data_IF_473645227939
#
_entry.id   IF_473645227939
#
_cell.length_a   1.000
_cell.length_b   1.000
_cell.length_c   1.000
_cell.angle_alpha   90.00
_cell.angle_beta   90.00
_cell.angle_gamma   90.00
#
_symmetry.space_group_name_H-M   'P 1'
#
loop_
_entity.id
_entity.type
_entity.pdbx_description
1 polymer ?
#
# COMPACT_ATOMS: atom_id res chain seq x y z
N UNK A 1 18.88 -47.39 -41.75
CA UNK A 1 18.00 -47.18 -39.93
C UNK A 1 19.15 -46.08 -39.99
N UNK A 2 17.74 -45.14 -39.62
CA UNK A 2 17.96 -44.26 -39.38
C UNK A 2 17.37 -43.71 -38.01
N UNK A 3 18.37 -43.66 -36.70
CA UNK A 3 17.20 -43.73 -35.13
C UNK A 3 16.54 -43.35 -35.56
N UNK A 4 15.33 -42.95 -34.28
CA UNK A 4 14.54 -42.37 -33.99
C UNK A 4 15.17 -41.52 -33.15
N UNK A 5 14.98 -39.96 -33.12
CA UNK A 5 15.20 -39.20 -32.17
C UNK A 5 14.11 -39.22 -31.33
N UNK A 6 14.41 -39.80 -30.15
CA UNK A 6 13.31 -39.54 -28.61
C UNK A 6 12.60 -38.47 -28.71
N UNK A 7 11.32 -37.96 -28.54
CA UNK A 7 10.71 -36.80 -28.48
C UNK A 7 11.01 -36.26 -27.25
N UNK A 8 11.42 -35.05 -26.95
CA UNK A 8 11.76 -34.94 -25.93
C UNK A 8 10.74 -34.73 -25.29
N UNK A 9 11.06 -35.45 -23.31
CA UNK A 9 9.83 -35.01 -22.23
C UNK A 9 9.66 -33.79 -22.35
N UNK A 10 8.53 -33.12 -22.77
CA UNK A 10 7.85 -32.03 -22.34
C UNK A 10 7.69 -32.18 -21.17
N UNK A 11 8.38 -31.77 -19.81
CA UNK A 11 7.89 -31.41 -18.63
C UNK A 11 7.66 -30.00 -18.27
N UNK A 12 6.49 -29.59 -17.79
CA UNK A 12 5.95 -28.28 -17.64
C UNK A 12 7.36 -27.96 -17.01
N UNK A 13 6.84 -25.91 -17.01
CA UNK A 13 7.91 -25.09 -16.60
C UNK A 13 7.51 -24.69 -15.28
N UNK A 14 8.03 -24.63 -13.79
CA UNK A 14 7.65 -24.31 -12.91
C UNK A 14 8.25 -22.36 -12.80
N UNK A 15 7.29 -21.38 -12.33
CA UNK A 15 7.67 -19.98 -12.78
C UNK A 15 7.23 -19.96 -11.37
N UNK A 16 8.28 -19.07 -10.49
CA UNK A 16 8.00 -18.82 -8.75
C UNK A 16 8.46 -17.32 -8.92
N UNK A 17 7.64 -16.53 -8.26
CA UNK A 17 7.13 -14.92 -7.86
C UNK A 17 6.98 -14.93 -6.44
N UNK A 18 6.76 -13.50 -6.26
CA UNK A 18 6.39 -13.01 -5.06
C UNK A 18 4.58 -12.11 -5.83
N UNK A 19 4.14 -12.15 -4.38
CA UNK A 19 2.92 -10.57 -4.72
C UNK A 19 3.26 -9.39 -5.00
N UNK A 20 4.37 -8.92 -4.85
CA UNK A 20 4.92 -7.76 -4.85
C UNK A 20 6.62 -7.50 -5.17
N UNK A 21 7.24 -6.52 -5.63
CA UNK A 21 8.72 -6.17 -5.71
C UNK A 21 8.64 -4.93 -4.91
N UNK A 22 7.66 -4.83 -4.30
CA UNK A 22 8.02 -3.02 -3.71
C UNK A 22 7.21 -2.72 -2.38
N UNK A 23 6.96 -4.01 -1.92
CA UNK A 23 6.22 -4.26 -0.46
C UNK A 23 7.28 -3.78 0.71
N UNK A 24 7.01 -3.29 1.24
CA UNK A 24 7.90 -2.39 2.60
C UNK A 24 8.66 -3.44 3.61
N UNK A 25 8.15 -4.55 3.43
CA UNK A 25 9.02 -5.92 4.09
C UNK A 25 10.05 -6.50 3.30
N UNK A 26 9.74 -6.44 1.97
CA UNK A 26 11.12 -7.02 0.94
C UNK A 26 12.21 -5.60 0.64
N UNK A 27 11.48 -4.52 0.73
CA UNK A 27 12.20 -3.04 0.69
C UNK A 27 13.30 -2.98 1.95
N UNK A 28 13.18 -3.50 2.81
CA UNK A 28 13.36 -3.12 4.46
C UNK A 28 14.77 -4.14 4.43
N UNK A 29 14.39 -5.60 4.35
CA UNK A 29 15.03 -6.35 4.44
C UNK A 29 15.95 -7.93 3.51
N UNK A 30 15.21 -7.22 2.18
CA UNK A 30 15.76 -8.20 0.96
C UNK A 30 16.77 -7.14 -0.34
N UNK A 31 16.33 -6.06 -0.25
CA UNK A 31 17.24 -5.07 -0.83
C UNK A 31 18.47 -4.55 -1.05
N UNK A 32 19.16 -4.53 -1.43
CA UNK A 32 20.65 -3.61 -0.98
C UNK A 32 20.41 -2.08 -0.28
N UNK A 33 20.91 -2.00 0.77
CA UNK A 33 20.62 -0.43 1.56
C UNK A 33 20.61 0.02 0.87
N UNK A 34 19.89 1.73 0.96
CA UNK A 34 19.31 2.31 -0.08
C UNK A 34 19.36 2.29 -1.58
N UNK A 35 18.82 1.33 -2.02
CA UNK A 35 18.52 0.89 -3.33
C UNK A 35 17.23 2.25 -3.98
N UNK A 36 17.50 2.52 -5.30
CA UNK A 36 16.47 3.26 -5.72
C UNK A 36 15.31 2.71 -6.39
N UNK A 37 13.97 3.08 -5.60
CA UNK A 37 12.62 2.39 -6.02
C UNK A 37 12.60 1.82 -7.61
N UNK A 38 13.48 2.43 -8.61
CA UNK A 38 13.50 2.59 -9.69
C UNK A 38 14.13 1.35 -10.41
N UNK A 39 15.14 0.64 -9.36
CA UNK A 39 15.75 -0.58 -9.64
C UNK A 39 15.29 -1.38 -9.15
N UNK A 40 14.15 -1.57 -7.86
CA UNK A 40 13.97 -2.53 -7.79
C UNK A 40 13.85 -3.44 -8.56
N UNK A 41 12.57 -3.59 -9.59
CA UNK A 41 12.17 -4.37 -10.45
C UNK A 41 13.58 -5.02 -11.37
N UNK A 42 14.48 -4.44 -11.94
CA UNK A 42 15.12 -5.05 -12.47
C UNK A 42 16.15 -6.03 -11.63
N UNK A 43 16.76 -5.52 -10.31
CA UNK A 43 17.42 -6.49 -9.14
C UNK A 43 16.44 -7.47 -8.81
N UNK A 44 14.90 -7.30 -8.66
CA UNK A 44 14.26 -8.65 -8.61
C UNK A 44 14.31 -9.57 -9.38
N UNK A 45 14.26 -9.24 -10.92
CA UNK A 45 14.18 -9.66 -11.80
C UNK A 45 15.53 -10.94 -11.76
N UNK A 46 16.55 -10.39 -11.14
CA UNK A 46 17.76 -11.15 -11.17
C UNK A 46 17.59 -12.80 -10.30
N UNK A 47 16.68 -12.58 -9.61
CA UNK A 47 16.37 -13.97 -8.47
C UNK A 47 15.22 -14.89 -8.76
N UNK A 48 14.28 -13.63 -9.54
CA UNK A 48 12.63 -14.43 -9.98
C UNK A 48 12.44 -14.55 -11.62
N UNK A 49 11.34 -15.49 -12.01
CA UNK A 49 11.31 -15.46 -13.10
C UNK A 49 9.60 -14.84 -13.21
N UNK A 50 8.89 -14.61 -12.45
CA UNK A 50 7.60 -14.09 -12.61
C UNK A 50 7.72 -13.26 -11.33
N UNK A 51 6.35 -11.77 -11.31
CA UNK A 51 5.79 -11.48 -10.42
C UNK A 51 4.17 -11.11 -10.30
N UNK A 52 3.70 -11.44 -9.37
CA UNK A 52 2.07 -11.07 -9.23
C UNK A 52 2.15 -9.12 -8.92
N UNK A 53 1.75 -8.77 -10.04
CA UNK A 53 1.40 -7.14 -9.75
C UNK A 53 -0.05 -6.78 -8.79
N UNK A 54 -0.11 -6.53 -7.81
CA UNK A 54 -0.55 -6.28 -6.47
C UNK A 54 -1.28 -4.96 -6.90
N UNK A 55 -0.68 -3.69 -6.99
CA UNK A 55 -0.86 -2.34 -7.44
C UNK A 55 -2.34 -2.17 -8.56
N UNK A 56 -2.52 -2.81 -9.23
CA UNK A 56 -3.67 -3.12 -10.38
C UNK A 56 -4.66 -3.49 -9.48
N UNK A 57 -4.67 -4.05 -8.63
CA UNK A 57 -6.11 -3.87 -8.01
C UNK A 57 -6.75 -2.69 -7.45
N UNK A 58 -5.49 -1.79 -6.97
CA UNK A 58 -6.36 -0.16 -6.69
C UNK A 58 -6.33 1.03 -8.03
N UNK A 59 -5.82 0.20 -8.86
CA UNK A 59 -5.36 1.09 -9.67
C UNK A 59 -5.82 0.98 -11.57
N UNK A 60 -5.98 1.42 -12.27
CA UNK A 60 -5.64 0.67 -13.72
C UNK A 60 -3.51 1.44 -14.05
N UNK A 61 -3.19 0.52 -14.01
CA UNK A 61 -1.51 0.62 -14.50
C UNK A 61 -1.35 1.60 -15.77
N UNK A 62 -0.44 2.55 -15.68
CA UNK A 62 -0.52 3.90 -16.93
C UNK A 62 0.20 2.69 -18.23
N UNK A 63 0.30 2.66 -19.63
CA UNK A 63 0.86 2.17 -19.93
C UNK A 63 2.44 2.48 -20.66
N UNK A 64 2.61 3.55 -20.38
CA UNK A 64 4.18 3.44 -20.34
C UNK A 64 4.98 3.23 -18.99
N UNK A 65 4.19 3.34 -18.35
CA UNK A 65 4.79 2.41 -16.80
C UNK A 65 5.34 1.06 -16.85
N UNK A 66 3.80 0.33 -18.06
CA UNK A 66 4.19 -1.39 -18.15
C UNK A 66 5.46 -1.10 -18.92
N UNK A 67 5.31 -0.43 -20.31
CA UNK A 67 6.33 -0.46 -21.40
C UNK A 67 7.92 -0.37 -20.81
N UNK A 68 8.00 0.22 -19.47
CA UNK A 68 9.47 0.41 -18.88
C UNK A 68 9.55 -0.97 -18.09
N UNK A 69 8.11 -1.82 -17.17
CA UNK A 69 8.15 -2.63 -16.40
C UNK A 69 9.08 -3.74 -17.41
N UNK A 70 8.64 -4.04 -18.84
CA UNK A 70 9.35 -4.91 -20.02
C UNK A 70 10.24 -4.26 -20.43
N UNK A 71 11.07 -3.12 -20.07
CA UNK A 71 12.49 -2.96 -20.86
C UNK A 71 13.46 -3.27 -19.86
N UNK A 72 12.98 -3.50 -18.32
CA UNK A 72 13.82 -3.41 -17.26
C UNK A 72 14.00 -5.01 -16.34
N UNK A 73 12.99 -6.06 -17.33
CA UNK A 73 13.10 -7.36 -17.26
C UNK A 73 13.94 -8.24 -18.01
N UNK A 74 13.80 -9.50 -17.97
CA UNK A 74 14.17 -10.54 -18.95
C UNK A 74 13.32 -10.65 -20.13
N UNK A 75 13.66 -11.55 -21.00
CA UNK A 75 12.54 -11.68 -21.89
C UNK A 75 11.47 -12.73 -21.63
N UNK A 76 12.57 -13.74 -21.09
CA UNK A 76 11.33 -15.10 -20.18
C UNK A 76 10.36 -14.25 -19.35
N UNK A 77 10.32 -12.98 -18.08
CA UNK A 77 10.38 -12.67 -17.16
C UNK A 77 8.54 -12.75 -17.37
N UNK A 78 7.68 -13.27 -16.79
CA UNK A 78 6.34 -13.14 -16.57
C UNK A 78 5.49 -12.15 -15.46
N UNK A 79 4.87 -11.05 -15.83
CA UNK A 79 3.47 -10.51 -15.32
C UNK A 79 2.51 -11.22 -14.53
N UNK A 80 2.11 -11.15 -13.75
CA UNK A 80 0.40 -11.53 -13.68
C UNK A 80 0.16 -10.72 -12.92
N UNK A 81 -1.01 -10.40 -13.77
CA UNK A 81 -2.03 -8.61 -13.20
C UNK A 81 -2.93 -8.91 -12.43
N UNK A 82 -3.01 -8.71 -11.22
CA UNK A 82 -4.03 -8.93 -10.39
C UNK A 82 -5.41 -7.83 -10.99
N UNK A 83 -7.05 -8.09 -11.13
CA UNK A 83 -7.84 -7.39 -11.54
C UNK A 83 -7.77 -6.46 -10.85
N UNK A 84 -8.48 -5.12 -11.31
CA UNK A 84 -8.95 -4.24 -10.18
C UNK A 84 -10.34 -4.25 -9.49
N UNK A 85 -9.91 -4.11 -7.83
CA UNK A 85 -11.20 -4.62 -7.00
C UNK A 85 -12.72 -4.24 -7.57
N UNK A 86 -12.80 -3.62 -8.27
CA UNK A 86 -14.12 -2.88 -8.68
C UNK A 86 -15.33 -4.79 -9.18
N UNK A 87 -13.91 -5.13 -10.33
CA UNK A 87 -14.31 -6.89 -11.00
C UNK A 87 -14.30 -7.77 -10.14
N UNK A 88 -14.21 -7.69 -8.48
CA UNK A 88 -13.88 -9.12 -8.17
C UNK A 88 -14.67 -9.05 -6.38
N UNK A 89 -16.36 -7.86 -6.59
CA UNK A 89 -17.15 -8.01 -5.75
C UNK A 89 -16.65 -7.66 -4.00
N UNK A 90 -15.41 -6.35 -4.56
CA UNK A 90 -15.14 -5.80 -3.30
C UNK A 90 -15.60 -4.42 -3.50
N UNK A 91 -16.21 -3.97 -2.08
CA UNK A 91 -16.78 -2.74 -1.95
C UNK A 91 -15.47 -1.60 -2.37
N UNK A 92 -16.22 -0.85 -3.28
CA UNK A 92 -14.91 0.01 -4.23
C UNK A 92 -15.19 1.67 -4.37
N UNK A 93 -14.83 2.37 -4.06
CA UNK A 93 -14.90 3.77 -4.24
C UNK A 93 -14.90 4.20 -5.15
N UNK A 94 -15.58 5.41 -5.86
CA UNK A 94 -15.40 5.67 -7.12
C UNK A 94 -13.93 6.42 -7.14
N UNK A 95 -13.32 7.09 -6.15
CA UNK A 95 -12.09 7.96 -6.51
C UNK A 95 -11.16 6.94 -6.75
N UNK A 96 -11.52 5.18 -6.84
CA UNK A 96 -10.11 4.29 -7.41
C UNK A 96 -10.39 3.98 -8.67
N UNK A 97 -11.70 4.68 -9.55
CA UNK A 97 -11.89 4.55 -10.82
C UNK A 97 -11.02 5.31 -11.54
N UNK A 98 -10.63 4.98 -12.91
CA UNK A 98 -10.29 5.90 -14.05
C UNK A 98 -10.67 7.08 -13.87
N UNK A 99 -10.32 8.61 -13.73
CA UNK A 99 -10.50 10.15 -13.89
C UNK A 99 -12.18 9.76 -15.05
N UNK A 100 -11.55 9.23 -16.62
CA UNK A 100 -12.55 9.53 -17.15
C UNK A 100 -13.44 8.53 -17.12
N UNK A 101 -13.70 7.70 -16.27
CA UNK A 101 -14.89 6.60 -15.75
C UNK A 101 -15.53 6.96 -14.82
N UNK A 102 -15.18 8.03 -13.82
CA UNK A 102 -15.45 8.74 -12.70
C UNK A 102 -16.63 9.58 -13.50
N UNK A 103 -16.07 10.39 -14.54
CA UNK A 103 -16.53 11.42 -15.20
C UNK A 103 -17.70 11.25 -16.04
N UNK A 104 -17.65 9.68 -16.84
CA UNK A 104 -18.78 9.18 -17.70
C UNK A 104 -19.98 8.57 -16.85
N UNK A 105 -19.36 7.91 -15.29
CA UNK A 105 -20.78 7.64 -14.79
C UNK A 105 -21.12 8.74 -13.80
N UNK A 106 -20.59 9.85 -13.66
CA UNK A 106 -21.28 10.82 -12.72
C UNK A 106 -21.14 10.65 -11.52
N UNK A 107 -20.27 9.85 -11.39
CA UNK A 107 -19.74 9.67 -9.29
C UNK A 107 -19.54 10.17 -8.52
N UNK A 108 -20.44 10.22 -7.47
CA UNK A 108 -19.70 11.59 -6.46
C UNK A 108 -18.27 10.97 -5.81
N UNK A 109 -17.12 11.39 -5.21
CA UNK A 109 -15.71 11.27 -4.83
C UNK A 109 -16.00 10.10 -3.59
N UNK A 110 -16.93 10.23 -3.18
CA UNK A 110 -17.80 9.43 -2.14
C UNK A 110 -18.33 7.94 -2.56
N UNK A 111 -18.74 8.40 -3.23
CA UNK A 111 -19.92 7.11 -4.19
C UNK A 111 -19.27 5.61 -3.44
N UNK A 112 -19.97 4.94 -3.58
CA UNK A 112 -19.59 3.20 -3.50
C UNK A 112 -20.02 2.83 -5.27
N UNK A 113 -19.51 1.97 -5.64
CA UNK A 113 -19.82 1.66 -7.71
C UNK A 113 -20.24 0.68 -7.20
N UNK A 114 -21.24 0.04 -7.85
CA UNK A 114 -21.70 -1.40 -8.09
C UNK A 114 -21.16 -1.82 -8.86
N UNK A 115 -20.81 -3.39 -9.19
CA UNK A 115 -20.58 -3.47 -10.77
C UNK A 115 -21.53 -3.95 -11.37
N UNK A 116 -21.85 -3.43 -12.29
CA UNK A 116 -22.85 -3.71 -13.10
C UNK A 116 -21.96 -4.19 -14.77
N UNK A 117 -22.75 -4.46 -15.64
CA UNK A 117 -22.19 -4.63 -17.06
C UNK A 117 -21.12 -3.87 -17.51
N UNK A 118 -22.52 -2.33 -17.67
CA UNK A 118 -21.20 -1.20 -18.08
C UNK A 118 -19.87 -1.17 -17.69
N UNK A 119 -19.98 -1.12 -15.90
CA UNK A 119 -18.97 -0.43 -15.42
C UNK A 119 -18.28 -1.07 -15.48
N UNK A 120 -17.95 -2.71 -15.38
CA UNK A 120 -17.09 -4.08 -15.72
C UNK A 120 -16.33 -3.50 -17.10
N UNK A 121 -16.73 -3.03 -18.15
CA UNK A 121 -16.40 -3.68 -19.39
C UNK A 121 -15.64 -2.47 -19.56
N UNK A 122 -16.17 -0.61 -18.93
CA UNK A 122 -15.70 0.07 -19.11
C UNK A 122 -13.97 0.13 -18.28
N UNK A 123 -14.28 -0.56 -17.20
CA UNK A 123 -13.09 -1.06 -16.34
C UNK A 123 -11.51 -1.91 -17.10
N UNK A 124 -12.63 -3.30 -17.61
CA UNK A 124 -11.68 -3.91 -18.98
C UNK A 124 -11.19 -3.00 -19.67
N UNK A 125 -11.87 -2.19 -20.73
CA UNK A 125 -11.06 -1.32 -21.69
C UNK A 125 -10.44 -0.36 -21.05
N UNK A 126 -10.15 0.36 -20.00
CA UNK A 126 -9.34 0.92 -18.93
C UNK A 126 -8.08 0.12 -19.55
N UNK A 127 -8.33 -1.45 -19.01
CA UNK A 127 -6.88 -2.18 -19.11
C UNK A 127 -6.65 -2.13 -19.94
N UNK A 128 -6.78 -2.82 -20.89
CA UNK A 128 -6.92 -3.28 -22.57
C UNK A 128 -5.45 -2.26 -22.83
N UNK A 129 -5.16 -1.23 -22.65
CA UNK A 129 -3.61 -0.87 -23.20
C UNK A 129 -2.29 -1.70 -22.50
N UNK A 130 -2.47 -1.65 -21.03
CA UNK A 130 -1.38 -1.92 -20.47
C UNK A 130 -1.43 -3.51 -20.94
N UNK A 131 -2.50 -4.27 -20.79
CA UNK A 131 -2.74 -5.76 -20.94
C UNK A 131 -1.68 -5.36 -22.34
N UNK A 132 -2.50 -5.05 -23.33
CA UNK A 132 -1.29 -5.11 -24.91
C UNK A 132 0.05 -5.02 -24.67
N UNK A 133 0.21 -4.31 -24.03
CA UNK A 133 2.13 -4.18 -23.71
C UNK A 133 2.58 -5.34 -23.52
N UNK A 134 2.31 -5.86 -22.44
CA UNK A 134 2.68 -7.02 -21.82
C UNK A 134 2.74 -8.13 -23.02
N UNK A 135 1.18 -7.93 -23.63
CA UNK A 135 1.21 -9.20 -24.11
C UNK A 135 1.94 -9.58 -25.64
N UNK A 136 1.85 -8.19 -26.50
CA UNK A 136 2.98 -7.55 -27.06
C UNK A 136 4.35 -7.95 -27.12
N UNK A 137 4.96 -8.10 -25.59
CA UNK A 137 5.62 -8.51 -25.42
C UNK A 137 6.21 -9.49 -24.91
N UNK A 138 5.36 -10.72 -24.52
CA UNK A 138 5.28 -12.43 -24.63
C UNK A 138 5.09 -12.01 -23.39
N UNK A 139 5.48 -11.33 -22.17
CA UNK A 139 5.65 -11.23 -20.86
C UNK A 139 3.96 -11.02 -19.77
N UNK A 140 2.93 -11.40 -20.32
CA UNK A 140 1.88 -11.20 -19.81
C UNK A 140 1.81 -12.73 -19.34
N UNK A 141 1.40 -13.30 -18.50
CA UNK A 141 0.98 -14.66 -17.66
C UNK A 141 -0.67 -14.67 -17.11
N UNK A 142 -1.12 -14.40 -16.37
CA UNK A 142 -2.48 -14.59 -15.82
C UNK A 142 -2.72 -13.43 -15.02
N UNK A 143 -4.70 -13.14 -15.49
CA UNK A 143 -5.12 -12.32 -14.83
C UNK A 143 -5.87 -13.08 -13.74
N UNK A 144 -5.10 -12.06 -12.19
CA UNK A 144 -6.02 -12.29 -11.30
C UNK A 144 -6.74 -12.37 -11.32
N UNK A 145 -8.40 -13.06 -10.80
CA UNK A 145 -9.76 -12.50 -10.39
C UNK A 145 -9.59 -13.15 -8.69
N UNK A 146 -9.20 -12.13 -7.98
CA UNK A 146 -9.45 -12.84 -5.98
C UNK A 146 -10.67 -12.03 -6.06
N UNK A 147 -11.37 -12.64 -5.65
CA UNK A 147 -12.98 -12.42 -5.21
C UNK A 147 -12.91 -11.90 -3.41
N UNK A 148 -13.99 -11.17 -2.94
CA UNK A 148 -13.76 -10.50 -1.75
C UNK A 148 -14.37 -11.62 -0.90
N UNK A 149 -14.13 -12.07 0.28
CA UNK A 149 -15.07 -13.27 1.21
C UNK A 149 -16.11 -12.88 1.41
N UNK A 150 -16.77 -11.63 1.30
CA UNK A 150 -18.14 -11.63 1.30
C UNK A 150 -18.94 -12.37 0.26
N UNK A 151 -18.31 -12.63 -0.95
CA UNK A 151 -18.66 -13.19 -1.93
C UNK A 151 -19.37 -14.89 -2.02
N UNK A 152 -20.38 -14.98 -1.26
CA UNK A 152 -20.41 -16.51 -1.00
C UNK A 152 -21.72 -17.04 -1.62
N UNK A 153 -21.68 -18.41 -1.59
CA UNK A 153 -22.96 -19.15 -2.44
C UNK A 153 -24.51 -18.76 -1.94
N UNK A 154 -24.33 -18.24 -0.26
CA UNK A 154 -25.75 -18.06 0.28
C UNK A 154 -26.22 -17.10 -0.16
N UNK A 155 -25.22 -15.58 -0.65
CA UNK A 155 -25.65 -14.41 -0.82
C UNK A 155 -25.22 -14.49 -2.65
N UNK A 156 -25.04 -14.93 -3.11
CA UNK A 156 -24.01 -14.91 -4.93
C UNK A 156 -24.41 -16.33 -5.51
N UNK A 157 -24.39 -15.70 -6.98
CA UNK A 157 -24.18 -16.95 -7.85
C UNK A 157 -22.63 -16.51 -8.49
N UNK A 158 -21.96 -17.94 -8.96
CA UNK A 158 -21.10 -18.05 -9.96
C UNK A 158 -21.40 -17.18 -10.98
N UNK A 159 -22.53 -17.17 -11.65
CA UNK A 159 -23.08 -17.14 -12.91
C UNK A 159 -22.63 -15.17 -12.75
N UNK A 160 -22.94 -14.46 -11.96
CA UNK A 160 -22.11 -12.88 -11.56
C UNK A 160 -20.75 -12.89 -12.44
N UNK A 161 -20.37 -13.84 -12.46
CA UNK A 161 -18.39 -13.59 -13.34
C UNK A 161 -18.13 -13.74 -14.48
N UNK A 162 -19.96 -14.37 -15.12
CA UNK A 162 -19.51 -14.63 -16.57
C UNK A 162 -19.01 -13.88 -17.34
N UNK A 163 -19.77 -12.08 -16.99
CA UNK A 163 -19.57 -11.15 -17.68
C UNK A 163 -18.05 -10.85 -18.17
N UNK A 164 -17.24 -11.16 -16.76
CA UNK A 164 -15.69 -10.34 -16.64
C UNK A 164 -14.99 -11.90 -16.89
N UNK A 165 -15.69 -12.50 -16.97
CA UNK A 165 -14.92 -14.26 -17.88
C UNK A 165 -14.86 -13.97 -19.11
N UNK A 166 -15.81 -13.64 -19.73
CA UNK A 166 -16.21 -14.14 -21.19
C UNK A 166 -15.55 -12.54 -21.52
N UNK A 167 -15.43 -11.48 -21.17
CA UNK A 167 -14.71 -10.29 -21.79
C UNK A 167 -13.62 -10.72 -21.87
N UNK A 168 -12.68 -11.47 -20.96
CA UNK A 168 -11.02 -11.79 -20.76
C UNK A 168 -10.87 -13.07 -20.69
N UNK A 169 -12.14 -14.03 -21.78
CA UNK A 169 -11.67 -15.34 -22.57
C UNK A 169 -10.01 -15.02 -23.44
N UNK A 170 -10.38 -14.23 -24.06
CA UNK A 170 -8.83 -14.07 -24.80
C UNK A 170 -7.23 -13.81 -23.83
N UNK A 171 -7.51 -14.23 -22.78
CA UNK A 171 -6.76 -14.20 -21.69
C UNK A 171 -6.76 -15.52 -20.65
N UNK A 172 -5.62 -15.94 -20.10
CA UNK A 172 -5.26 -16.98 -19.23
C UNK A 172 -6.15 -16.32 -17.72
N UNK A 173 -6.91 -16.70 -17.44
CA UNK A 173 -7.98 -15.85 -15.85
C UNK A 173 -7.92 -17.30 -15.09
N UNK A 174 -7.06 -16.34 -13.62
CA UNK A 174 -6.86 -17.50 -12.59
C UNK A 174 -8.00 -16.76 -11.63
N UNK A 175 -9.38 -17.67 -11.15
CA UNK A 175 -10.24 -16.78 -9.84
C UNK A 175 -9.53 -17.66 -8.71
N UNK A 176 -9.81 -16.61 -7.71
CA UNK A 176 -9.13 -17.27 -6.38
C UNK A 176 -10.52 -16.77 -5.66
N UNK A 177 -11.49 -17.74 -4.78
CA UNK A 177 -12.47 -17.72 -3.84
C UNK A 177 -11.51 -17.18 -2.81
N UNK A 178 -12.47 -16.66 -2.11
CA UNK A 178 -12.01 -16.28 -0.48
C UNK A 178 -13.07 -16.50 0.48
N UNK A 179 -14.28 -17.74 0.02
CA UNK A 179 -15.10 -17.60 0.90
C UNK A 179 -15.28 -19.09 0.69
N UNK A 180 -14.85 -20.15 1.55
CA UNK A 180 -14.31 -21.58 2.20
C UNK A 180 -15.70 -21.98 1.77
N UNK A 181 -16.81 -21.48 1.68
CA UNK A 181 -18.16 -22.52 1.40
C UNK A 181 -18.42 -22.56 0.06
N UNK A 182 -17.57 -22.02 -0.64
CA UNK A 182 -17.44 -22.44 -2.53
C UNK A 182 -16.98 -23.81 -2.74
N UNK A 183 -16.17 -24.23 -1.62
CA UNK A 183 -15.46 -24.74 -2.02
C UNK A 183 -15.67 -26.61 -1.10
N UNK A 184 -16.42 -26.46 -0.28
CA UNK A 184 -16.93 -27.53 0.69
C UNK A 184 -18.09 -28.46 0.33
N UNK A 185 -18.13 -29.71 0.32
CA UNK A 185 -19.28 -30.76 0.42
C UNK A 185 -19.41 -30.20 -1.12
N UNK A 186 -20.95 -30.50 -1.43
CA UNK A 186 -21.56 -30.90 -3.03
C UNK A 186 -21.46 -29.35 -3.71
N UNK A 187 -20.92 -28.14 -3.11
CA UNK A 187 -20.66 -26.89 -3.87
C UNK A 187 -19.43 -26.98 -4.55
N UNK A 188 -18.45 -27.92 -4.22
CA UNK A 188 -17.05 -28.69 -4.96
C UNK A 188 -17.14 -28.00 -6.33
N UNK A 189 -17.81 -29.49 -6.92
CA UNK A 189 -17.69 -29.61 -7.88
C UNK A 189 -18.63 -28.99 -8.50
N UNK A 190 -19.79 -28.07 -8.21
CA UNK A 190 -20.01 -27.11 -9.50
C UNK A 190 -19.28 -26.06 -9.49
N UNK A 191 -18.36 -25.24 -8.33
CA UNK A 191 -17.40 -24.27 -8.58
C UNK A 191 -16.42 -24.90 -9.52
N UNK A 192 -16.16 -25.92 -9.33
CA UNK A 192 -14.84 -26.13 -10.45
C UNK A 192 -15.19 -26.54 -11.90
N UNK A 193 -16.81 -27.18 -11.81
CA UNK A 193 -17.29 -27.46 -13.32
C UNK A 193 -17.63 -26.01 -13.63
N UNK A 194 -18.00 -25.09 -13.39
CA UNK A 194 -18.47 -23.78 -13.52
C UNK A 194 -16.90 -22.83 -14.26
N UNK A 195 -15.49 -23.12 -13.30
CA UNK A 195 -14.62 -22.68 -13.73
C UNK A 195 -13.93 -23.31 -15.11
N UNK A 196 -14.00 -24.95 -15.33
CA UNK A 196 -13.48 -25.56 -16.07
C UNK A 196 -14.16 -25.37 -17.15
N UNK A 197 -15.52 -25.11 -17.94
CA UNK A 197 -16.36 -25.07 -18.22
C UNK A 197 -15.79 -23.79 -19.21
N UNK A 198 -15.75 -22.40 -18.53
CA UNK A 198 -14.96 -21.23 -19.01
C UNK A 198 -13.58 -21.24 -19.33
N UNK A 199 -13.05 -22.54 -19.16
CA UNK A 199 -11.89 -22.43 -19.57
C UNK A 199 -10.48 -21.09 -18.42
N UNK A 200 -11.36 -21.27 -16.81
CA UNK A 200 -10.22 -20.45 -16.10
C UNK A 200 -9.48 -21.06 -15.23
N UNK A 201 -8.85 -20.58 -14.32
CA UNK A 201 -7.80 -21.43 -13.67
C UNK A 201 -8.34 -21.36 -12.28
N UNK A 202 -8.66 -22.56 -11.59
CA UNK A 202 -8.97 -22.33 -10.32
C UNK A 202 -7.53 -21.61 -9.39
N UNK A 203 -7.49 -20.88 -8.31
CA UNK A 203 -6.07 -20.54 -7.40
C UNK A 203 -6.40 -21.69 -6.45
N UNK A 204 -5.19 -22.69 -6.36
CA UNK A 204 -4.83 -22.94 -5.35
C UNK A 204 -4.54 -22.24 -4.19
N UNK A 205 -4.71 -22.33 -2.66
CA UNK A 205 -4.16 -21.53 -1.77
C UNK A 205 -3.77 -22.46 -0.63
N UNK A 206 -2.51 -22.01 -0.41
CA UNK A 206 -2.00 -22.71 1.13
C UNK A 206 -2.69 -21.35 2.46
N UNK A 207 -3.34 -22.03 2.84
CA UNK A 207 -3.60 -21.29 4.26
C UNK A 207 -3.23 -22.20 5.57
N UNK A 208 -3.85 -21.38 6.59
CA UNK A 208 -3.41 -21.92 7.81
C UNK A 208 -4.76 -23.14 8.26
N UNK A 209 -4.87 -24.38 8.56
CA UNK A 209 -5.61 -25.52 8.63
C UNK A 209 -7.03 -25.25 9.16
N UNK A 210 -7.23 -23.94 10.09
CA UNK A 210 -8.26 -23.80 10.57
C UNK A 210 -9.78 -23.21 9.76
N UNK A 211 -10.85 -24.06 9.72
CA UNK A 211 -12.03 -23.96 9.50
C UNK A 211 -12.93 -22.48 9.19
N UNK A 212 -12.47 -21.31 9.54
CA UNK A 212 -13.05 -20.57 9.26
C UNK A 212 -13.40 -20.12 7.99
N UNK A 213 -14.37 -19.94 7.43
CA UNK A 213 -15.06 -19.34 6.52
C UNK A 213 -14.34 -18.58 5.09
N UNK A 214 -12.90 -17.62 5.98
CA UNK A 214 -12.50 -16.94 4.92
C UNK A 214 -11.15 -17.48 4.66
N UNK A 215 -10.79 -18.37 5.25
CA UNK A 215 -9.84 -19.93 5.20
C UNK A 215 -9.84 -20.54 4.12
N UNK A 216 -9.00 -20.50 2.98
CA UNK A 216 -9.52 -21.70 2.13
C UNK A 216 -8.71 -22.82 1.97
N UNK A 217 -9.08 -24.52 1.74
CA UNK A 217 -8.58 -25.33 2.72
C UNK A 217 -7.58 -25.80 1.60
N UNK A 218 -6.07 -25.99 2.17
CA UNK A 218 -4.92 -26.10 1.23
C UNK A 218 -4.40 -27.53 0.86
N UNK A 219 -5.77 -28.66 1.63
CA UNK A 219 -5.82 -29.77 0.99
C UNK A 219 -6.40 -30.04 -0.70
N UNK A 220 -6.86 -28.67 -0.98
CA UNK A 220 -7.51 -28.35 -2.52
C UNK A 220 -6.34 -28.91 -3.30
N UNK A 221 -6.36 -29.45 -4.58
CA UNK A 221 -5.33 -29.57 -5.51
C UNK A 221 -5.64 -29.63 -6.95
N UNK A 222 -6.69 -28.75 -6.84
CA UNK A 222 -7.94 -28.76 -8.82
C UNK A 222 -6.92 -28.10 -9.43
N UNK A 223 -7.49 -28.83 -10.90
CA UNK A 223 -6.58 -28.25 -12.14
C UNK A 223 -7.99 -28.39 -12.77
N UNK A 224 -8.25 -26.94 -13.06
CA UNK A 224 -9.32 -26.59 -14.21
C UNK A 224 -9.10 -25.93 -15.35
N UNK A 225 -7.85 -25.96 -15.75
CA UNK A 225 -7.19 -25.36 -16.82
C UNK A 225 -6.27 -26.65 -17.29
N UNK A 226 -6.34 -26.58 -18.28
CA UNK A 226 -5.17 -27.87 -19.84
C UNK A 226 -3.76 -27.39 -19.70
N UNK A 227 -3.44 -26.14 -19.20
CA UNK A 227 -2.02 -25.57 -19.47
C UNK A 227 -1.54 -24.76 -18.49
N UNK A 228 -2.30 -24.43 -17.69
CA UNK A 228 -1.99 -23.65 -16.30
C UNK A 228 -2.49 -24.38 -15.12
N UNK A 229 -1.84 -23.98 -13.85
CA UNK A 229 -1.98 -24.29 -12.67
C UNK A 229 -1.40 -23.09 -11.99
N UNK A 230 -2.42 -22.70 -10.95
CA UNK A 230 -2.13 -21.41 -9.92
C UNK A 230 -2.27 -21.62 -8.80
N UNK A 231 -0.91 -21.50 -7.69
CA UNK A 231 -0.70 -21.86 -6.16
C UNK A 231 -0.49 -20.01 -6.12
N UNK A 232 -1.16 -19.61 -4.83
CA UNK A 232 -0.63 -18.10 -3.55
C UNK A 232 -0.77 -19.13 -2.63
N UNK A 233 0.52 -18.84 -1.92
CA UNK A 233 1.14 -19.15 -0.34
C UNK A 233 0.62 -17.85 0.55
N UNK A 234 -0.41 -18.16 1.28
CA UNK A 234 -0.41 -17.11 2.48
C UNK A 234 -0.29 -17.53 3.72
N UNK A 235 0.54 -18.32 4.00
CA UNK A 235 1.16 -18.67 5.15
C UNK A 235 0.18 -19.41 6.33
N UNK A 236 0.94 -19.80 7.07
CA UNK A 236 -0.34 -20.82 8.17
C UNK A 236 -0.09 -20.47 9.61
N UNK A 237 -0.34 -18.71 10.08
CA UNK A 237 -0.53 -18.41 10.81
C UNK A 237 -1.96 -17.65 10.73
N UNK A 238 -2.93 -18.79 11.59
CA UNK A 238 -4.35 -18.44 11.61
C UNK A 238 -4.89 -17.17 12.77
N UNK A 239 -3.74 -16.82 13.74
CA UNK A 239 -4.44 -15.57 14.18
C UNK A 239 -3.96 -14.26 13.59
N UNK A 240 -3.18 -14.68 13.01
CA UNK A 240 -2.63 -13.51 11.94
C UNK A 240 -3.60 -13.26 10.72
N UNK A 241 -4.14 -14.31 9.62
CA UNK A 241 -4.80 -14.23 8.92
C UNK A 241 -6.10 -13.50 9.68
N UNK A 242 -6.78 -13.97 10.63
CA UNK A 242 -8.23 -13.61 10.72
C UNK A 242 -7.69 -12.40 11.24
N UNK A 243 -6.95 -11.92 12.24
CA UNK A 243 -7.07 -10.93 12.97
C UNK A 243 -6.36 -9.62 12.47
N UNK A 244 -5.39 -9.52 11.40
CA UNK A 244 -4.10 -8.98 10.87
C UNK A 244 -5.03 -8.02 10.65
N UNK A 245 -4.48 -6.67 10.78
CA UNK A 245 -5.59 -5.16 10.19
C UNK A 245 -4.58 -5.11 8.68
N UNK A 246 -3.51 -5.41 8.14
CA UNK A 246 -2.77 -4.87 7.27
C UNK A 246 -2.03 -6.43 6.52
N UNK A 247 -2.46 -6.28 5.08
CA UNK A 247 -2.09 -7.36 3.98
C UNK A 247 -0.52 -8.20 5.19
N UNK A 248 0.93 -7.21 5.50
CA UNK A 248 1.57 -7.97 6.05
C UNK A 248 1.64 -8.46 7.25
N UNK A 249 0.79 -7.93 8.09
CA UNK A 249 0.61 -8.47 9.36
C UNK A 249 -0.34 -9.72 8.97
N UNK A 250 -1.21 -9.93 8.24
CA UNK A 250 -1.88 -11.05 8.07
C UNK A 250 -1.33 -12.43 7.56
N UNK A 251 -0.34 -12.29 6.66
CA UNK A 251 0.76 -13.19 5.91
C UNK A 251 2.14 -13.35 6.50
N UNK A 252 2.08 -13.10 7.64
CA UNK A 252 3.14 -12.95 8.11
C UNK A 252 4.28 -14.23 8.51
N UNK A 253 4.05 -15.09 8.03
CA UNK A 253 4.81 -16.42 7.97
C UNK A 253 6.04 -16.68 7.43
N UNK A 254 6.77 -17.43 8.41
CA UNK A 254 8.03 -18.22 7.77
C UNK A 254 7.59 -19.29 7.65
N UNK A 255 7.79 -20.19 5.96
CA UNK A 255 8.25 -21.50 5.90
C UNK A 255 9.96 -21.80 6.12
N UNK A 256 10.25 -22.05 7.02
CA UNK A 256 11.43 -22.67 7.45
C UNK A 256 11.65 -23.74 7.54
N UNK A 257 10.48 -24.78 7.67
CA UNK A 257 11.19 -26.51 7.93
C UNK A 257 10.60 -27.26 6.52
N UNK A 258 11.61 -27.37 6.16
CA UNK A 258 11.62 -28.24 4.71
C UNK A 258 11.08 -29.67 4.90
N UNK A 259 10.24 -30.01 6.10
CA UNK A 259 9.15 -31.42 6.30
C UNK A 259 8.22 -31.00 5.64
N UNK A 260 7.88 -29.76 5.87
CA UNK A 260 6.22 -29.37 5.46
C UNK A 260 5.58 -28.83 4.29
N UNK A 261 6.76 -29.03 3.68
CA UNK A 261 6.36 -28.40 1.68
C UNK A 261 6.14 -29.42 0.98
N UNK A 262 7.10 -30.06 1.40
CA UNK A 262 7.17 -31.62 0.35
C UNK A 262 5.63 -32.59 0.44
N UNK A 263 5.45 -32.96 1.74
CA UNK A 263 4.57 -33.33 2.21
C UNK A 263 3.04 -33.05 1.48
N UNK A 264 2.95 -31.71 1.82
CA UNK A 264 1.97 -30.92 1.06
C UNK A 264 1.71 -30.57 0.01
N UNK A 265 2.37 -30.44 -0.65
CA UNK A 265 2.37 -30.20 -2.33
C UNK A 265 2.32 -30.61 -3.17
N UNK A 266 3.12 -32.19 -2.75
CA UNK A 266 3.83 -33.54 -3.57
C UNK A 266 2.78 -34.01 -4.35
N UNK A 267 1.23 -34.03 -3.77
CA UNK A 267 0.17 -34.11 -4.49
C UNK A 267 0.09 -33.59 -6.04
N UNK A 268 -0.03 -31.84 -5.96
CA UNK A 268 -0.43 -31.48 -6.77
C UNK A 268 0.83 -30.81 -7.80
N UNK A 269 2.01 -31.61 -7.54
CA UNK A 269 3.13 -31.22 -8.27
C UNK A 269 3.32 -32.64 -8.93
N UNK A 270 3.20 -33.49 -8.50
CA UNK A 270 2.74 -34.74 -9.04
C UNK A 270 1.68 -34.84 -10.18
N UNK A 271 0.43 -34.18 -9.72
CA UNK A 271 -0.58 -34.57 -10.72
C UNK A 271 -0.01 -33.38 -11.96
N UNK A 272 0.30 -32.12 -11.76
CA UNK A 272 0.66 -31.45 -12.85
C UNK A 272 2.06 -31.84 -13.83
N UNK A 273 3.25 -32.89 -13.16
CA UNK A 273 4.17 -33.56 -14.01
C UNK A 273 3.60 -34.39 -15.22
N UNK A 274 2.46 -35.07 -14.78
CA UNK A 274 2.05 -35.89 -15.67
C UNK A 274 0.84 -35.27 -16.97
N UNK A 275 0.74 -33.68 -17.01
CA UNK A 275 0.08 -33.58 -17.43
C UNK A 275 0.78 -32.06 -18.91
N UNK A 276 1.99 -32.05 -18.02
CA UNK A 276 3.00 -30.79 -18.88
C UNK A 276 2.65 -29.25 -19.01
N UNK A 277 1.97 -29.15 -17.91
CA UNK A 277 1.25 -27.44 -17.78
C UNK A 277 2.53 -26.38 -17.12
N UNK A 278 2.59 -25.36 -17.49
CA UNK A 278 3.11 -24.34 -16.44
C UNK A 278 2.38 -24.01 -15.30
N UNK A 279 3.49 -23.29 -14.65
CA UNK A 279 3.24 -23.60 -12.64
C UNK A 279 3.30 -22.15 -12.70
N UNK A 280 3.00 -21.87 -12.15
CA UNK A 280 3.08 -20.19 -11.20
C UNK A 280 3.49 -20.28 -9.59
N UNK A 281 4.23 -20.16 -8.70
CA UNK A 281 4.21 -20.50 -7.28
C UNK A 281 4.78 -19.24 -6.78
N UNK A 282 3.64 -18.41 -6.18
CA UNK A 282 4.09 -17.12 -4.87
C UNK A 282 4.35 -17.75 -4.11
N UNK A 283 5.91 -17.37 -3.95
CA UNK A 283 6.38 -17.36 -2.92
C UNK A 283 6.86 -16.00 -2.05
N UNK A 284 7.38 -16.03 -1.38
CA UNK A 284 8.20 -14.87 -0.33
C UNK A 284 9.25 -15.29 -0.01
N UNK A 285 10.43 -14.74 -0.30
CA UNK A 285 12.17 -14.81 0.21
C UNK A 285 12.09 -14.03 1.43
N UNK A 286 13.17 -15.08 2.27
CA UNK A 286 13.49 -14.74 3.73
C UNK A 286 13.96 -13.35 3.84
N UNK A 287 13.64 -12.78 4.89
CA UNK A 287 14.19 -11.46 5.60
C UNK A 287 15.18 -12.43 6.59
N UNK A 288 17.06 -12.15 6.38
CA UNK A 288 17.77 -12.69 6.82
C UNK A 288 17.49 -12.48 8.61
N UNK A 289 17.87 -13.12 9.55
CA UNK A 289 17.78 -12.91 10.83
C UNK A 289 18.61 -11.44 10.82
N UNK A 290 17.82 -10.75 11.55
CA UNK A 290 18.30 -9.61 11.83
C UNK A 290 19.08 -9.99 13.22
N UNK A 291 20.44 -9.15 13.45
CA UNK A 291 21.44 -9.35 14.45
C UNK A 291 20.92 -8.52 15.31
N UNK A 292 20.32 -9.37 16.58
CA UNK A 292 19.26 -9.23 17.62
C UNK A 292 20.04 -7.89 18.68
N UNK A 293 19.80 -6.67 17.72
CA UNK A 293 19.82 -5.90 18.27
C UNK A 293 18.77 -5.33 19.08
N UNK A 294 19.07 -4.96 20.51
CA UNK A 294 17.88 -4.58 21.50
C UNK A 294 16.84 -4.09 20.93
N UNK A 295 15.55 -4.63 20.70
CA UNK A 295 14.37 -4.06 20.48
C UNK A 295 14.22 -2.35 20.76
N UNK A 296 13.90 -2.04 19.77
CA UNK A 296 13.81 -0.71 19.74
C UNK A 296 12.45 -0.57 20.35
N UNK A 297 12.20 0.59 21.74
CA UNK A 297 11.37 0.42 22.75
C UNK A 297 9.90 0.66 22.12
N UNK A 298 9.02 0.12 22.29
CA UNK A 298 7.36 0.13 21.55
C UNK A 298 7.24 1.67 21.31
N UNK A 299 7.34 2.83 22.13
CA UNK A 299 6.92 4.23 21.63
C UNK A 299 7.70 4.38 20.13
N UNK A 300 9.18 4.16 20.46
CA UNK A 300 9.67 4.53 19.36
C UNK A 300 9.50 4.14 18.01
N UNK A 301 9.60 2.78 17.72
CA UNK A 301 8.61 1.89 16.83
C UNK A 301 7.20 2.61 16.10
N UNK A 302 6.29 3.14 16.87
CA UNK A 302 4.97 3.63 16.99
C UNK A 302 5.83 5.07 16.09
N UNK A 303 6.08 5.88 16.74
CA UNK A 303 6.76 6.99 16.48
C UNK A 303 7.48 7.03 15.09
N UNK A 304 8.72 5.98 14.90
CA UNK A 304 9.03 5.81 13.08
C UNK A 304 8.20 5.62 12.21
N UNK A 305 6.91 5.01 12.68
CA UNK A 305 5.84 4.18 11.91
C UNK A 305 4.96 5.39 11.34
N UNK A 306 4.68 5.99 12.37
CA UNK A 306 4.07 7.50 12.58
C UNK A 306 4.40 8.62 11.43
N UNK A 307 5.50 8.70 11.72
CA UNK A 307 6.29 9.93 11.04
C UNK A 307 6.68 9.38 9.21
N UNK A 308 6.59 8.36 9.06
CA UNK A 308 7.00 7.78 7.69
C UNK A 308 5.66 7.67 7.14
N UNK A 309 4.41 7.47 7.77
CA UNK A 309 3.34 7.49 7.29
C UNK A 309 2.50 9.23 6.38
N UNK A 310 3.11 9.89 7.60
CA UNK A 310 2.94 11.59 7.74
C UNK A 310 3.48 11.91 6.49
N UNK A 311 5.05 12.16 6.42
CA UNK A 311 6.41 11.93 5.46
C UNK A 311 5.37 11.48 3.92
N UNK A 312 5.01 10.76 4.13
CA UNK A 312 4.12 10.05 2.46
C UNK A 312 3.15 10.51 2.30
N UNK A 313 2.22 11.48 3.27
CA UNK A 313 0.79 11.92 3.21
C UNK A 313 1.46 13.14 2.24
N UNK A 314 2.60 14.07 2.73
CA UNK A 314 2.72 15.59 2.32
C UNK A 314 3.45 15.17 1.28
N UNK A 315 3.54 13.87 0.72
CA UNK A 315 4.83 14.14 -0.98
C UNK A 315 3.70 13.38 -1.95
N UNK A 316 2.67 13.54 -1.31
CA UNK A 316 1.18 12.70 -2.47
C UNK A 316 0.35 14.31 -2.99
N UNK A 317 0.50 15.25 -1.71
CA UNK A 317 -0.71 16.01 -1.88
C UNK A 317 -0.39 17.10 -2.92
N UNK A 318 -1.44 17.04 -4.19
CA UNK A 318 -1.66 17.69 -5.07
C UNK A 318 -1.51 19.42 -5.41
N UNK A 319 -0.79 19.91 -5.02
CA UNK A 319 -1.06 21.32 -4.87
C UNK A 319 0.77 22.04 -4.76
N UNK A 320 0.70 23.23 -5.37
CA UNK A 320 1.99 23.90 -5.85
C UNK A 320 3.09 23.47 -4.64
N UNK A 321 4.10 23.01 -5.48
CA UNK A 321 5.79 23.16 -4.29
C UNK A 321 5.76 24.58 -3.10
N UNK A 322 4.81 25.66 -3.72
CA UNK A 322 4.88 26.69 -2.81
C UNK A 322 3.80 26.72 -1.95
N UNK A 323 2.94 25.89 -2.20
CA UNK A 323 1.81 26.18 -1.48
C UNK A 323 1.53 25.12 -0.33
N UNK A 324 2.10 24.11 -0.56
CA UNK A 324 2.84 22.97 0.68
C UNK A 324 3.73 23.63 1.67
N UNK A 325 4.68 24.28 1.22
CA UNK A 325 6.17 24.44 1.88
C UNK A 325 5.34 25.91 2.99
N UNK A 326 4.57 26.64 2.74
CA UNK A 326 3.64 27.67 3.03
C UNK A 326 2.85 27.43 3.81
N UNK A 327 2.34 26.33 3.46
CA UNK A 327 1.00 25.51 4.79
C UNK A 327 1.90 25.07 5.31
N UNK A 328 3.01 24.00 5.59
CA UNK A 328 4.24 23.65 6.81
C UNK A 328 4.63 24.71 7.24
N UNK A 329 5.12 25.80 6.72
CA UNK A 329 5.60 27.09 7.61
C UNK A 329 4.15 27.55 8.33
N UNK A 330 3.54 27.57 8.36
CA UNK A 330 2.31 28.37 8.96
C UNK A 330 1.74 27.70 10.04
N UNK A 331 2.32 26.33 9.98
CA UNK A 331 1.80 24.88 10.75
C UNK A 331 3.10 24.94 12.11
N UNK A 332 3.87 25.74 11.35
CA UNK A 332 5.03 25.33 12.66
C UNK A 332 5.68 26.64 13.21
N UNK A 333 4.67 27.24 12.23
CA UNK A 333 4.39 28.73 13.17
C UNK A 333 3.89 28.76 14.53
N UNK A 334 2.13 27.93 14.04
CA UNK A 334 1.41 27.80 15.23
C UNK A 334 1.66 26.71 16.06
N UNK A 335 2.57 25.74 15.72
CA UNK A 335 3.30 25.08 17.15
C UNK A 335 3.61 25.38 17.73
N UNK A 336 4.42 26.38 17.75
CA UNK A 336 5.28 27.00 18.95
C UNK A 336 5.17 28.73 19.76
N UNK A 337 3.64 28.30 19.62
CA UNK A 337 2.42 29.08 20.10
C UNK A 337 2.47 28.62 21.11
N UNK A 338 1.67 28.98 22.17
CA UNK A 338 1.10 28.86 23.57
C UNK A 338 -0.26 28.87 23.40
N UNK A 339 -0.79 28.38 22.43
CA UNK A 339 -1.98 28.63 22.05
C UNK A 339 -3.16 27.14 21.89
N UNK A 340 -2.53 26.13 23.14
CA UNK A 340 -3.07 24.63 23.37
C UNK A 340 -3.98 23.86 22.20
N UNK A 341 -4.86 24.51 22.34
CA UNK A 341 -6.11 23.61 21.36
C UNK A 341 -6.19 24.60 19.96
N UNK A 342 -6.33 25.93 20.27
CA UNK A 342 -6.49 26.53 18.84
C UNK A 342 -5.51 27.05 17.54
N UNK A 343 -4.29 26.14 18.32
CA UNK A 343 -3.15 26.22 17.13
C UNK A 343 -3.70 25.67 15.71
N UNK A 344 -3.98 24.43 15.98
CA UNK A 344 -4.55 23.48 14.98
C UNK A 344 -5.74 24.30 14.18
N UNK A 345 -6.64 25.06 14.64
CA UNK A 345 -7.83 25.51 14.29
C UNK A 345 -7.10 26.74 13.18
N UNK A 346 -6.43 27.90 14.21
CA UNK A 346 -5.43 29.06 13.82
C UNK A 346 -4.80 28.56 12.56
N UNK A 347 -4.00 28.18 12.33
CA UNK A 347 -3.01 27.42 11.50
C UNK A 347 -3.66 27.08 10.34
N UNK A 348 -5.11 26.10 10.25
CA UNK A 348 -6.06 25.92 9.11
C UNK A 348 -5.98 27.07 8.40
N UNK A 349 -6.93 27.70 9.33
CA UNK A 349 -7.72 29.46 9.00
C UNK A 349 -6.58 30.28 8.71
N UNK A 350 -5.60 30.32 8.75
CA UNK A 350 -4.64 31.41 8.59
C UNK A 350 -3.56 30.97 6.98
N UNK A 351 -3.66 28.92 7.04
CA UNK A 351 -3.25 28.89 5.51
C UNK A 351 -4.49 29.01 4.73
N UNK A 352 -5.70 28.92 5.05
CA UNK A 352 -6.75 29.53 4.13
C UNK A 352 -6.44 30.93 3.67
N UNK A 353 -6.15 31.67 4.37
CA UNK A 353 -6.08 33.38 3.78
C UNK A 353 -5.29 33.36 3.05
N UNK A 354 -4.04 32.74 3.37
CA UNK A 354 -2.67 32.97 2.02
C UNK A 354 -2.88 32.20 0.98
N UNK A 355 -4.40 31.14 0.86
CA UNK A 355 -4.44 30.23 -0.11
C UNK A 355 -3.27 29.20 -0.25
N UNK A 356 -2.30 28.57 0.77
CA UNK A 356 -1.93 27.88 0.88
C UNK A 356 -2.35 26.41 1.69
N UNK A 357 -1.92 25.19 1.85
CA UNK A 357 -2.43 24.00 1.45
C UNK A 357 -2.71 23.73 3.06
N UNK A 358 -3.59 23.66 3.30
CA UNK A 358 -4.32 23.98 4.77
C UNK A 358 -4.24 22.17 5.52
N UNK A 359 -4.24 21.31 4.86
CA UNK A 359 -3.35 19.99 5.03
C UNK A 359 -1.96 19.77 5.71
N UNK A 360 -1.40 20.66 5.16
CA UNK A 360 0.36 20.44 5.17
C UNK A 360 0.40 21.60 6.89
N UNK A 361 -0.40 22.47 6.73
CA UNK A 361 -0.41 23.23 8.06
C UNK A 361 -0.45 22.17 8.98
N UNK A 362 -1.90 21.44 9.11
CA UNK A 362 -2.72 20.52 10.20
C UNK A 362 -1.65 19.73 10.24
N UNK A 363 -0.50 19.09 9.54
CA UNK A 363 0.58 17.95 10.10
C UNK A 363 1.62 18.59 10.24
N UNK A 364 1.57 19.67 9.88
CA UNK A 364 3.18 20.24 10.49
C UNK A 364 2.60 20.41 11.94
N UNK A 365 1.72 21.34 12.50
CA UNK A 365 1.22 21.53 13.69
C UNK A 365 1.18 20.21 14.39
N UNK A 366 0.93 18.71 14.03
CA UNK A 366 0.92 17.81 14.60
C UNK A 366 2.23 17.27 14.88
N UNK A 367 2.93 17.22 13.93
CA UNK A 367 4.41 16.60 14.11
C UNK A 367 5.10 17.83 14.77
N UNK A 368 5.27 18.74 15.33
CA UNK A 368 5.64 19.95 16.49
C UNK A 368 5.07 19.34 17.73
N UNK A 369 4.15 18.82 17.82
CA UNK A 369 3.20 18.10 18.93
C UNK A 369 4.33 16.75 19.60
N UNK A 370 5.06 16.04 18.72
CA UNK A 370 5.99 14.97 19.42
C UNK A 370 6.74 15.81 19.77
N UNK A 371 7.03 17.01 20.07
CA UNK A 371 7.87 17.81 20.75
C UNK A 371 7.41 18.32 22.55
N UNK A 372 5.96 17.78 22.65
CA UNK A 372 5.06 18.10 23.49
C UNK A 372 6.50 17.35 24.96
N UNK A 373 7.16 16.01 24.82
CA UNK A 373 7.61 15.87 26.26
C UNK A 373 8.18 17.09 26.48
N UNK A 374 9.23 18.08 25.82
CA UNK A 374 10.20 19.16 25.74
C UNK A 374 9.60 20.29 26.00
N UNK A 375 8.23 20.79 26.21
CA UNK A 375 7.47 21.98 25.83
C UNK A 375 7.20 22.54 26.91
N UNK A 376 7.68 22.05 28.23
CA UNK A 376 7.96 22.60 29.28
C UNK A 376 8.68 23.73 29.83
N UNK A 377 10.35 23.07 28.88
CA UNK A 377 11.42 23.50 29.20
C UNK A 377 11.51 24.80 28.05
N UNK A 378 10.84 24.56 26.79
CA UNK A 378 10.28 25.43 25.57
C UNK A 378 9.74 26.73 26.14
N UNK A 379 8.71 26.56 26.30
CA UNK A 379 7.58 27.51 27.16
C UNK A 379 8.38 28.37 28.31
N UNK A 380 9.23 27.55 29.52
CA UNK A 380 9.93 28.67 30.12
C UNK A 380 11.32 29.31 29.48
N UNK A 381 11.82 29.12 28.68
CA UNK A 381 12.43 29.42 27.59
C UNK A 381 11.71 30.88 27.29
N UNK A 382 10.57 30.41 26.15
CA UNK A 382 10.02 31.66 25.63
C UNK A 382 9.82 32.79 26.40
N UNK A 383 8.56 32.31 27.68
CA UNK A 383 8.69 33.56 29.16
C UNK A 383 9.57 34.07 29.17
N UNK A 384 11.12 33.39 29.30
CA UNK A 384 12.39 34.39 30.01
C UNK A 384 12.84 35.20 29.32
N UNK A 385 12.45 34.33 27.49
CA UNK A 385 12.95 35.64 26.08
C UNK A 385 12.13 36.53 25.77
N UNK A 386 10.79 36.66 26.31
CA UNK A 386 9.80 37.26 26.21
C UNK A 386 9.96 38.35 26.76
N UNK A 387 10.24 37.98 28.25
CA UNK A 387 9.94 38.68 29.31
C UNK A 387 11.11 39.63 29.05
N UNK A 388 12.12 39.02 28.97
CA UNK A 388 13.41 39.90 28.63
C UNK A 388 13.01 41.13 27.55
N UNK A 389 13.03 40.60 26.56
CA UNK A 389 12.58 41.29 25.49
C UNK A 389 11.30 42.27 25.79
N UNK A 390 10.43 42.37 26.38
CA UNK A 390 9.06 43.49 26.54
C UNK A 390 9.75 44.28 28.25
N UNK A 391 10.84 43.78 29.06
CA UNK A 391 10.92 44.66 30.62
C UNK A 391 12.93 44.98 30.89
N UNK A 392 13.25 44.34 29.52
CA UNK A 392 15.36 44.92 29.77
C UNK A 392 15.58 43.34 30.78
N UNK A 393 15.07 42.81 31.77
CA UNK A 393 15.30 41.98 32.91
C UNK A 393 15.06 41.10 33.14
N UNK A 394 15.89 39.94 33.64
CA UNK A 394 15.30 38.61 33.95
C UNK A 394 14.28 38.36 34.74
N UNK A 395 13.54 37.23 35.07
CA UNK A 395 12.41 37.36 35.74
C UNK A 395 12.53 36.90 37.03
N UNK A 396 11.76 37.57 38.42
CA UNK A 396 12.10 36.85 39.77
C UNK A 396 11.67 35.43 39.77
N UNK A 397 12.28 34.76 40.53
CA UNK A 397 11.97 33.44 41.04
C UNK A 397 10.57 33.46 41.32
N UNK A 398 9.60 32.59 40.00
CA UNK A 398 7.85 32.62 40.33
C UNK A 398 7.84 31.83 41.55
N UNK A 399 7.06 32.01 42.50
CA UNK A 399 6.78 31.07 43.46
C UNK A 399 5.02 30.30 42.74
N UNK A 400 5.06 29.59 42.55
CA UNK A 400 3.91 28.63 42.27
C UNK A 400 3.46 28.38 43.19
N UNK A 401 2.74 29.03 43.75
CA UNK A 401 1.21 28.58 45.09
C UNK A 401 0.14 27.54 43.97
N UNK A 402 -0.79 26.86 44.23
CA UNK A 402 -2.12 26.16 43.61
C UNK A 402 -2.60 27.46 42.93
N UNK A 403 -2.39 27.60 41.63
CA UNK A 403 -2.79 28.15 40.41
C UNK A 403 -4.19 27.26 39.90
N UNK A 404 -5.57 27.81 40.16
CA UNK A 404 -6.47 27.44 39.78
C UNK A 404 -7.02 27.89 37.65
N UNK A 405 -7.79 27.16 37.78
CA UNK A 405 -7.74 26.74 35.84
C UNK A 405 -8.70 28.18 35.67
N UNK A 406 -9.14 28.71 36.42
CA UNK A 406 -9.80 30.35 36.51
C UNK A 406 -8.99 31.28 36.83
N UNK A 407 -7.99 30.80 37.39
CA UNK A 407 -7.16 32.31 37.60
C UNK A 407 -6.23 32.31 36.04
N UNK A 408 -6.36 31.43 34.82
CA UNK A 408 -5.95 31.60 33.75
C UNK A 408 -6.93 32.52 32.96
N UNK A 409 -8.16 32.87 33.32
CA UNK A 409 -8.48 33.65 32.58
C UNK A 409 -8.74 35.24 33.11
N UNK A 410 -8.17 35.38 34.01
CA UNK A 410 -8.23 36.61 34.78
C UNK A 410 -7.15 37.24 34.09
N UNK A 411 -7.21 39.09 33.73
CA UNK A 411 -5.92 39.84 33.46
C UNK A 411 -4.48 39.88 33.57
N UNK A 412 -4.71 39.76 34.58
CA UNK A 412 -3.25 40.01 35.73
C UNK A 412 -2.25 38.31 35.19
N UNK A 413 -2.84 37.25 34.70
CA UNK A 413 -1.97 36.19 34.69
C UNK A 413 -1.29 36.35 33.23
N UNK A 414 -2.91 36.50 32.02
CA UNK A 414 -2.64 37.03 30.55
C UNK A 414 -1.41 38.02 30.49
N UNK A 415 -1.44 38.84 31.11
CA UNK A 415 -0.71 39.83 30.74
C UNK A 415 0.83 39.72 31.64
N UNK A 416 1.19 39.01 32.80
CA UNK A 416 2.45 38.43 33.29
C UNK A 416 3.02 37.21 32.71
N UNK A 417 2.10 36.32 32.15
CA UNK A 417 2.82 34.83 31.88
C UNK A 417 2.85 34.59 30.08
N UNK A 418 1.53 34.94 29.61
CA UNK A 418 1.04 34.86 28.24
C UNK A 418 1.39 35.67 27.41
N UNK A 419 1.32 36.58 27.56
CA UNK A 419 2.10 37.83 26.82
C UNK A 419 3.65 37.05 26.83
N UNK A 420 4.22 37.75 27.68
CA UNK A 420 5.64 37.61 27.63
C UNK A 420 6.07 36.07 26.66
N UNK A 421 5.28 35.25 27.23
CA UNK A 421 5.21 33.79 26.44
C UNK A 421 5.11 33.52 25.11
N UNK A 422 3.95 34.62 24.36
CA UNK A 422 3.58 34.81 23.15
C UNK A 422 5.06 35.96 22.12
N UNK A 423 5.45 36.75 22.84
CA UNK A 423 5.91 37.34 22.05
C UNK A 423 7.81 36.50 22.31
N UNK A 424 8.19 36.08 23.25
CA UNK A 424 8.89 35.01 23.15
C UNK A 424 9.13 33.74 22.18
N UNK A 425 7.94 33.14 21.79
CA UNK A 425 7.74 32.57 21.19
C UNK A 425 7.94 32.69 19.31
N UNK A 426 7.57 34.17 19.21
CA UNK A 426 8.01 34.50 18.05
C UNK A 426 9.67 34.40 17.32
N UNK A 427 10.52 34.45 18.59
CA UNK A 427 12.33 33.89 18.43
C UNK A 427 12.18 33.08 18.24
N UNK A 428 11.32 31.25 18.06
CA UNK A 428 11.30 30.79 17.95
C UNK A 428 10.44 30.43 16.78
N UNK A 429 9.56 30.74 16.66
CA UNK A 429 8.40 30.64 15.83
C UNK A 429 9.01 31.23 14.15
N UNK A 430 9.30 32.32 13.91
CA UNK A 430 9.85 32.87 12.83
C UNK A 430 10.73 32.42 12.02
N UNK A 431 12.29 32.18 12.84
CA UNK A 431 13.18 31.54 12.46
C UNK A 431 12.86 30.11 11.72
N UNK A 432 11.82 29.00 13.19
CA UNK A 432 11.58 27.77 12.28
C UNK A 432 10.42 27.70 11.22
N UNK A 433 9.81 28.77 11.41
CA UNK A 433 9.11 28.64 10.24
C UNK A 433 10.06 28.87 8.46
N UNK A 434 10.51 29.78 8.60
CA UNK A 434 11.42 30.21 7.46
C UNK A 434 12.10 29.44 7.11
N UNK A 435 12.85 28.31 8.17
CA UNK A 435 13.70 27.06 7.81
C UNK A 435 12.45 25.99 7.31
N UNK A 436 11.45 26.29 7.89
CA UNK A 436 10.61 24.91 7.50
C UNK A 436 10.51 25.42 5.83
N UNK A 437 9.56 26.57 5.44
CA UNK A 437 9.73 26.92 4.12
C UNK A 437 10.89 26.42 3.40
N UNK A 438 11.78 27.13 3.27
CA UNK A 438 13.30 26.84 2.63
C UNK A 438 13.20 24.97 2.73
N UNK A 439 13.54 24.72 3.47
CA UNK A 439 13.34 23.10 3.10
C UNK A 439 12.20 22.43 2.51
N UNK A 440 10.92 22.66 3.02
CA UNK A 440 9.97 22.11 2.34
C UNK A 440 9.96 22.40 0.73
N UNK A 441 10.01 23.89 0.56
CA UNK A 441 9.86 24.58 -0.94
C UNK A 441 11.12 23.31 -1.60
N UNK A 442 12.61 22.76 -1.11
CA UNK A 442 13.60 22.44 -1.66
C UNK A 442 13.05 21.26 -2.08
N UNK A 443 12.98 20.38 -0.45
CA UNK A 443 12.02 18.59 -1.22
C UNK A 443 11.70 18.82 -1.64
N UNK A 444 10.02 19.34 -1.97
CA UNK A 444 8.89 19.21 -2.60
C UNK A 444 9.88 19.59 -4.26
N UNK A 445 10.00 20.83 -4.40
CA UNK A 445 10.68 21.09 -5.72
C UNK A 445 11.88 19.94 -6.29
N UNK A 446 12.49 19.34 -5.39
CA UNK A 446 13.35 18.28 -6.26
C UNK A 446 12.56 17.02 -6.34
N UNK A 447 12.05 16.73 -5.64
CA UNK A 447 10.74 15.51 -5.76
C UNK A 447 10.21 15.69 -7.13
N UNK A 448 9.94 17.01 -8.00
CA UNK A 448 9.15 16.81 -8.83
C UNK A 448 10.16 17.28 -10.22
N UNK A 449 11.32 17.85 -10.20
CA UNK A 449 12.05 18.11 -10.61
C UNK A 449 12.82 16.59 -11.56
N UNK A 450 12.84 15.87 -10.47
CA UNK A 450 12.84 14.44 -11.10
C UNK A 450 12.04 13.66 -12.00
N UNK A 451 11.03 14.43 -12.70
CA UNK A 451 9.54 13.65 -13.60
C UNK A 451 10.85 13.09 -14.24
N UNK A 452 10.11 12.32 -15.13
CA UNK A 452 10.72 11.43 -16.12
C UNK A 452 11.41 12.11 -17.29
N UNK A 453 12.73 11.91 -18.02
CA UNK A 453 13.24 12.14 -18.61
C UNK A 453 12.81 12.96 -19.76
N UNK A 454 12.78 13.79 -20.23
CA UNK A 454 12.57 14.20 -21.75
C UNK A 454 13.64 14.34 -22.37
N UNK A 455 13.21 13.10 -23.37
CA UNK A 455 13.89 12.79 -24.59
C UNK A 455 13.86 13.88 -25.36
N UNK A 456 14.99 14.86 -25.63
CA UNK A 456 15.29 15.67 -26.34
C UNK A 456 15.28 14.56 -28.09
N UNK A 457 14.46 14.85 -29.01
CA UNK A 457 14.81 14.16 -30.38
C UNK A 457 16.10 13.86 -30.40
#
# INVERSE_FOLDING_TARGET
MIAKASAPKQGGKILVGTASWSDPGFVEFWYPKKMRPADRLSWYAQHFTMVEVNSTFYSVPDPMLVRRWCDVTPQDFVFNIKLHQLLSHHSTPAKLLPPALQKKLRLEKNAKVVPATATINEMLRAFAPSLEVLRRAEKLGVLLLQLSPAFSPRKHELSELENALQLTRDFRVAVELRNRNWVEAEQLEKTLDFIRERNAIFVNVDAPPEKHFTIMPSELNAITNSDTAYLRLHGRDSRAYITGKSVAARFNYNFTQRSDSEKHWGSLFRRLRRRGNCFELGYRVEAPRSPAGPPLPGPLVRLKRWLAAHHMTLMTIADTPHSIALGSAIGIFFGFTPLWTMKTLLSIGVAWVFKSNKVAAAIAVTLHDIILPLMPAIFWWEYKVGYYALHGAQPRRIRIGHVTIWDYLHSDVFVRLIWPTLVGSLFLAIPSAIATYLVMRMLVSRARSEGPPVRTS
#
